data_IF_955890844083
#
_entry.id   IF_955890844083
#
_cell.length_a   1.000
_cell.length_b   1.000
_cell.length_c   1.000
_cell.angle_alpha   90.00
_cell.angle_beta   90.00
_cell.angle_gamma   90.00
#
_symmetry.space_group_name_H-M   'P 1'
#
loop_
_entity.id
_entity.type
_entity.pdbx_description
1 polymer ?
#
# COMPACT_ATOMS: atom_id res chain seq x y z
N UNK A 1 -15.34 1.64 15.82
CA UNK A 1 -14.15 1.96 15.21
C UNK A 1 -14.14 3.06 14.81
N UNK A 2 -12.98 4.19 15.11
CA UNK A 2 -12.51 5.13 14.86
C UNK A 2 -10.68 4.83 14.01
N UNK A 3 -10.59 5.90 13.19
CA UNK A 3 -9.04 5.79 12.38
C UNK A 3 -8.80 7.55 12.86
N UNK A 4 -7.74 7.21 13.85
CA UNK A 4 -7.78 8.66 13.88
C UNK A 4 -5.50 8.48 13.64
N UNK A 5 -5.58 10.20 12.95
CA UNK A 5 -4.19 10.22 13.01
C UNK A 5 -3.35 11.55 13.50
N UNK A 6 -2.30 11.19 13.94
CA UNK A 6 -1.75 12.26 15.09
C UNK A 6 -1.18 13.34 14.22
N UNK A 7 -0.50 13.30 12.82
CA UNK A 7 0.06 14.52 11.63
C UNK A 7 -0.91 14.06 10.55
N UNK A 8 -2.09 14.69 10.24
CA UNK A 8 -3.02 14.51 9.50
C UNK A 8 -2.30 15.26 8.10
N UNK A 9 -1.37 16.24 8.63
CA UNK A 9 -0.96 17.33 7.30
C UNK A 9 0.09 16.05 6.79
N UNK A 10 0.73 15.28 7.04
CA UNK A 10 1.47 14.58 6.01
C UNK A 10 0.56 13.78 5.17
N UNK A 11 -0.79 13.47 5.81
CA UNK A 11 -1.46 12.68 4.32
C UNK A 11 -0.92 13.25 3.07
N UNK A 12 -1.03 14.99 3.34
CA UNK A 12 -0.90 15.70 1.45
C UNK A 12 0.38 14.96 1.07
N UNK A 13 1.41 14.26 1.26
CA UNK A 13 1.98 13.23 1.01
C UNK A 13 1.71 11.94 0.11
N UNK A 14 0.10 11.82 -0.30
CA UNK A 14 -0.20 10.99 -0.76
C UNK A 14 -0.52 11.62 -2.20
N UNK A 15 -0.72 12.78 -2.29
CA UNK A 15 -0.65 14.10 -3.61
C UNK A 15 0.46 13.74 -4.30
N UNK A 16 1.29 12.73 -3.72
CA UNK A 16 2.30 13.23 -4.66
C UNK A 16 2.37 11.47 -5.73
N UNK A 17 0.95 10.36 -5.31
CA UNK A 17 1.15 9.47 -6.01
C UNK A 17 1.13 9.64 -7.67
N UNK A 18 -0.53 10.45 -8.00
CA UNK A 18 -0.38 10.83 -8.91
C UNK A 18 0.60 11.53 -10.04
N UNK A 19 1.71 12.49 -8.90
CA UNK A 19 3.15 13.01 -9.58
C UNK A 19 3.89 11.73 -9.91
N UNK A 20 3.89 10.72 -9.35
CA UNK A 20 4.89 9.34 -9.37
C UNK A 20 4.52 8.52 -10.40
N UNK A 21 3.05 8.14 -10.76
CA UNK A 21 2.62 7.47 -11.60
C UNK A 21 2.93 8.03 -12.98
N UNK A 22 2.50 9.52 -13.24
CA UNK A 22 2.76 10.40 -14.44
C UNK A 22 4.32 10.66 -14.44
N UNK A 23 5.48 10.78 -13.85
CA UNK A 23 6.43 10.75 -13.92
C UNK A 23 7.08 9.18 -14.84
N UNK A 24 6.78 8.33 -13.86
CA UNK A 24 6.57 6.61 -14.39
C UNK A 24 6.76 6.70 -15.89
N UNK A 25 5.33 6.89 -16.14
CA UNK A 25 4.44 7.36 -17.63
C UNK A 25 5.60 8.03 -18.68
N UNK A 26 6.15 8.59 -17.83
CA UNK A 26 7.07 9.75 -18.89
C UNK A 26 8.23 8.97 -18.85
N UNK A 27 8.82 8.46 -18.03
CA UNK A 27 9.98 7.41 -17.81
C UNK A 27 10.05 6.34 -19.46
N UNK A 28 8.59 5.40 -19.19
CA UNK A 28 8.54 4.73 -19.79
C UNK A 28 8.89 5.05 -21.29
N UNK A 29 7.87 5.96 -21.83
CA UNK A 29 7.86 6.77 -23.11
C UNK A 29 9.09 6.85 -23.40
N UNK A 30 10.00 7.41 -22.70
CA UNK A 30 11.71 8.19 -23.14
C UNK A 30 11.93 6.90 -23.47
N UNK A 31 12.28 5.66 -22.67
CA UNK A 31 12.96 4.68 -22.73
C UNK A 31 12.00 3.99 -23.79
N UNK A 32 11.08 4.12 -24.15
CA UNK A 32 10.54 2.89 -25.37
C UNK A 32 10.92 3.55 -26.35
N UNK A 33 11.55 5.09 -26.51
CA UNK A 33 12.06 6.13 -27.73
C UNK A 33 13.20 5.10 -28.22
N UNK A 34 14.07 4.61 -27.24
CA UNK A 34 15.40 4.26 -27.57
C UNK A 34 15.35 3.05 -27.69
N UNK A 35 13.90 2.06 -27.06
CA UNK A 35 13.94 0.42 -27.33
C UNK A 35 13.69 0.09 -28.55
N UNK A 36 13.05 1.20 -29.59
CA UNK A 36 12.82 1.04 -31.26
C UNK A 36 13.79 0.75 -31.77
N UNK A 37 14.84 0.63 -31.56
CA UNK A 37 16.18 -0.15 -32.08
C UNK A 37 15.86 -1.79 -32.05
N UNK A 38 15.25 -2.07 -31.30
CA UNK A 38 15.28 -2.94 -30.46
C UNK A 38 13.74 -4.14 -31.54
N UNK A 39 13.60 -3.91 -32.62
CA UNK A 39 12.32 -4.35 -33.61
C UNK A 39 11.28 -5.74 -33.09
N UNK A 40 13.01 -6.76 -32.81
CA UNK A 40 12.55 -7.86 -32.82
C UNK A 40 11.36 -8.13 -31.03
N UNK A 41 11.45 -6.97 -30.16
CA UNK A 41 10.76 -7.32 -29.20
C UNK A 41 9.50 -7.47 -29.84
N UNK A 42 8.93 -6.73 -30.93
CA UNK A 42 7.68 -6.36 -31.53
C UNK A 42 7.08 -7.99 -31.75
N UNK A 43 8.31 -8.39 -32.66
CA UNK A 43 8.28 -10.11 -33.46
C UNK A 43 8.40 -11.00 -32.19
N UNK A 44 8.70 -11.08 -30.84
CA UNK A 44 8.83 -11.65 -29.91
C UNK A 44 7.40 -11.84 -28.74
N UNK A 45 6.88 -10.95 -28.76
CA UNK A 45 5.87 -10.79 -28.38
C UNK A 45 4.53 -11.68 -29.16
N UNK A 46 4.67 -11.54 -30.41
CA UNK A 46 3.25 -11.84 -31.31
C UNK A 46 3.78 -13.82 -31.17
N UNK A 47 5.38 -14.00 -30.96
CA UNK A 47 5.60 -15.33 -31.38
C UNK A 47 5.20 -16.03 -29.76
N UNK A 48 5.03 -15.10 -28.45
CA UNK A 48 5.22 -15.58 -27.47
C UNK A 48 4.12 -15.67 -26.67
N UNK A 49 3.08 -14.99 -27.60
CA UNK A 49 1.28 -14.69 -26.83
C UNK A 49 1.49 -13.79 -25.63
N UNK A 50 0.24 -13.02 -25.57
CA UNK A 50 0.37 -12.30 -24.72
C UNK A 50 0.68 -12.69 -23.58
N UNK A 51 2.05 -11.62 -23.00
CA UNK A 51 2.72 -11.95 -21.48
C UNK A 51 2.05 -11.68 -19.90
N UNK A 52 1.47 -12.65 -19.26
CA UNK A 52 0.47 -12.28 -18.21
C UNK A 52 1.16 -10.81 -17.21
N UNK A 53 0.56 -10.26 -17.00
CA UNK A 53 0.72 -8.68 -16.18
C UNK A 53 2.41 -8.33 -16.61
N UNK A 54 2.94 -7.42 -17.00
CA UNK A 54 3.79 -6.86 -17.54
C UNK A 54 4.84 -6.77 -15.53
N UNK A 55 6.02 -7.52 -15.63
CA UNK A 55 6.83 -7.27 -14.38
C UNK A 55 6.99 -5.69 -13.75
N UNK A 56 7.15 -4.48 -15.16
CA UNK A 56 7.26 -3.03 -14.64
C UNK A 56 5.76 -2.64 -14.14
N UNK A 57 4.45 -3.42 -14.34
CA UNK A 57 3.30 -3.03 -13.72
C UNK A 57 3.48 -3.89 -11.99
N UNK A 58 3.80 -5.01 -11.76
CA UNK A 58 3.91 -5.26 -10.29
C UNK A 58 4.67 -4.34 -9.38
N UNK A 59 6.21 -3.94 -10.14
CA UNK A 59 7.18 -3.21 -9.48
C UNK A 59 6.29 -1.58 -8.86
N UNK A 60 5.88 -0.76 -10.13
CA UNK A 60 5.36 0.30 -9.75
C UNK A 60 3.98 0.04 -8.67
N UNK A 61 3.73 -0.88 -8.65
CA UNK A 61 2.33 -1.29 -7.84
C UNK A 61 3.04 -1.68 -6.06
N UNK A 62 3.69 -2.11 -5.93
CA UNK A 62 4.79 -2.53 -5.14
C UNK A 62 5.04 -1.06 -4.34
N UNK A 63 5.60 -0.32 -5.05
CA UNK A 63 6.30 0.99 -4.74
C UNK A 63 5.61 1.98 -4.25
N UNK A 64 4.04 1.80 -4.78
CA UNK A 64 3.16 3.12 -4.76
C UNK A 64 2.40 2.21 -3.16
N UNK A 65 2.35 1.60 -2.98
CA UNK A 65 1.46 0.50 -1.46
C UNK A 65 3.08 0.86 -0.62
N UNK A 66 4.25 0.64 -0.76
CA UNK A 66 5.57 1.10 -0.33
C UNK A 66 5.09 2.36 0.85
N UNK A 67 5.24 3.04 -0.31
CA UNK A 67 4.81 4.46 -0.41
C UNK A 67 4.08 4.92 0.52
N UNK A 68 2.76 4.53 0.25
CA UNK A 68 1.54 4.88 1.08
C UNK A 68 1.58 3.90 2.02
N UNK A 69 2.00 2.91 2.56
CA UNK A 69 2.00 2.40 4.54
C UNK A 69 3.13 3.64 5.02
N UNK A 70 4.08 3.89 4.44
CA UNK A 70 5.41 4.76 4.78
C UNK A 70 4.58 6.12 5.50
N UNK A 71 3.92 6.36 4.19
CA UNK A 71 2.40 7.79 4.82
C UNK A 71 1.99 7.56 5.95
N UNK A 72 0.96 6.60 5.91
CA UNK A 72 0.48 6.20 7.15
C UNK A 72 1.09 5.99 8.15
N UNK A 73 2.34 5.63 8.13
CA UNK A 73 3.32 5.26 9.44
C UNK A 73 3.88 6.49 10.17
N UNK A 74 4.11 7.46 9.12
CA UNK A 74 4.41 8.59 9.49
C UNK A 74 3.36 9.80 9.20
N UNK A 75 1.92 9.39 9.45
CA UNK A 75 0.99 10.47 9.96
C UNK A 75 0.47 9.91 11.39
N UNK A 76 0.85 8.82 12.19
CA UNK A 76 0.86 8.20 13.01
C UNK A 76 -0.54 7.72 13.22
N UNK A 77 -0.98 6.46 12.29
CA UNK A 77 -2.36 6.12 12.19
C UNK A 77 -3.10 5.05 13.06
N UNK A 78 -3.48 5.64 14.31
CA UNK A 78 -4.33 4.72 15.21
C UNK A 78 -5.34 4.12 14.75
N UNK A 79 -6.02 2.68 15.26
CA UNK A 79 -7.22 2.41 14.89
C UNK A 79 -7.73 1.89 16.64
N UNK A 80 -8.73 2.68 16.71
CA UNK A 80 -10.05 2.56 18.31
C UNK A 80 -10.80 1.68 18.14
N UNK A 81 -10.35 0.63 18.78
CA UNK A 81 -11.69 -0.39 18.64
C UNK A 81 -12.07 -0.48 20.61
N UNK A 82 -13.39 -0.25 20.65
CA UNK A 82 -14.18 -0.44 21.40
C UNK A 82 -14.95 -1.97 22.02
N UNK A 83 -14.42 -2.67 22.62
CA UNK A 83 -14.61 -4.10 22.88
C UNK A 83 -15.56 -3.72 23.88
N UNK A 84 -16.62 -5.00 23.99
CA UNK A 84 -17.48 -5.49 25.05
C UNK A 84 -16.82 -5.89 26.40
N UNK A 85 -16.58 -4.90 27.27
CA UNK A 85 -15.69 -5.35 28.66
C UNK A 85 -17.05 -6.13 29.57
N UNK A 86 -16.42 -7.16 29.86
CA UNK A 86 -17.62 -8.29 30.55
C UNK A 86 -17.84 -7.63 32.06
N UNK A 87 -18.66 -7.41 32.06
CA UNK A 87 -19.22 -6.48 33.64
C UNK A 87 -19.27 -8.06 34.74
N UNK A 88 -17.98 -8.97 35.12
CA UNK A 88 -18.14 -10.14 35.91
C UNK A 88 -17.35 -10.08 37.26
N UNK A 89 -17.82 -9.41 38.12
CA UNK A 89 -17.26 -9.34 38.97
C UNK A 89 -17.15 -10.59 39.79
N UNK A 90 -15.85 -10.96 39.98
CA UNK A 90 -15.46 -12.75 40.18
C UNK A 90 -14.61 -11.97 41.67
N UNK A 91 -15.78 -12.01 42.87
CA UNK A 91 -15.82 -12.25 44.15
C UNK A 91 -15.12 -13.71 44.65
N UNK A 92 -13.84 -13.73 45.26
CA UNK A 92 -13.81 -15.12 46.26
C UNK A 92 -14.59 -14.73 47.34
N UNK A 93 -15.30 -15.43 47.60
CA UNK A 93 -15.57 -15.44 49.07
C UNK A 93 -15.25 -17.25 49.89
N UNK A 94 -14.72 -16.80 50.86
CA UNK A 94 -14.20 -17.97 51.70
C UNK A 94 -15.38 -18.08 52.82
N UNK A 95 -16.17 -18.96 53.14
CA UNK A 95 -16.76 -18.94 53.99
C UNK A 95 -16.03 -20.21 55.03
N UNK A 96 -15.61 -19.85 56.59
CA UNK A 96 -15.39 -20.45 57.86
C UNK A 96 -16.25 -20.63 58.59
N UNK A 97 -16.81 -21.66 58.54
CA UNK A 97 -17.92 -22.32 59.70
C UNK A 97 -17.04 -23.26 60.10
N UNK A 98 -16.86 -22.70 61.92
CA UNK A 98 -16.30 -23.24 62.72
C UNK A 98 -16.95 -24.32 63.51
#
# INVERSE_FOLDING_TARGET
>A
MEITFDHPHLLWLLSLIPLLVAAYVYNLKLKRSESLLFSNFEALEHVTGPAAVPAYAVQITLNLLIFSLLVFASAGTNIWYSGPVSEVDLAVVIDVSA
#
